data_IF_228135664672
#
_entry.id   IF_228135664672
#
_cell.length_a   1.000
_cell.length_b   1.000
_cell.length_c   1.000
_cell.angle_alpha   90.00
_cell.angle_beta   90.00
_cell.angle_gamma   90.00
#
_symmetry.space_group_name_H-M   'P 1'
#
loop_
_entity.id
_entity.type
_entity.pdbx_description
1 polymer ?
#
# COMPACT_ATOMS: atom_id res chain seq x y z
N UNK A 1 6.48 -16.08 6.10
CA UNK A 1 6.53 -15.02 5.64
C UNK A 1 5.86 -14.85 3.97
N UNK A 2 5.27 -14.14 3.56
CA UNK A 2 4.92 -14.22 2.14
C UNK A 2 5.84 -13.35 0.90
N UNK A 3 6.03 -13.60 0.37
CA UNK A 3 7.55 -12.72 -0.42
C UNK A 3 6.94 -12.69 -1.87
N UNK A 4 6.50 -11.26 -2.27
CA UNK A 4 5.93 -11.03 -3.65
C UNK A 4 6.32 -10.13 -4.22
N UNK A 5 6.64 -10.16 -6.00
CA UNK A 5 7.46 -8.65 -6.63
C UNK A 5 6.49 -9.22 -7.59
N UNK A 6 6.02 -7.83 -7.97
CA UNK A 6 5.35 -7.54 -9.17
C UNK A 6 5.71 -5.78 -9.92
N UNK A 7 5.14 -6.01 -11.32
CA UNK A 7 5.00 -4.84 -11.81
C UNK A 7 3.74 -4.20 -11.61
N UNK A 8 2.99 -2.96 -11.36
CA UNK A 8 2.09 -2.20 -11.31
C UNK A 8 2.09 -1.29 -13.10
N UNK A 9 1.41 -1.55 -13.88
CA UNK A 9 1.09 -0.49 -15.24
C UNK A 9 0.34 -0.29 -14.99
N UNK A 10 -0.06 1.45 -14.80
CA UNK A 10 -1.34 1.99 -15.16
C UNK A 10 -0.98 3.39 -15.71
N UNK A 11 -2.28 3.87 -15.93
CA UNK A 11 -2.73 5.20 -16.51
C UNK A 11 -2.96 6.40 -15.33
N UNK A 12 -2.29 7.73 -15.19
CA UNK A 12 -2.81 8.44 -14.84
C UNK A 12 -2.40 10.06 -15.35
N UNK A 13 -3.86 10.69 -15.40
CA UNK A 13 -3.79 11.68 -15.78
C UNK A 13 -3.77 11.65 -17.68
N UNK A 14 -3.50 10.93 -17.94
CA UNK A 14 -3.17 10.19 -19.38
C UNK A 14 -1.43 10.11 -19.76
N UNK A 15 -1.16 10.11 -18.59
CA UNK A 15 0.34 9.02 -18.33
C UNK A 15 0.74 8.03 -18.32
N UNK A 16 1.75 6.87 -18.89
CA UNK A 16 1.84 6.10 -18.40
C UNK A 16 2.84 6.08 -16.71
N UNK A 17 2.47 5.41 -15.59
CA UNK A 17 3.03 5.29 -14.65
C UNK A 17 3.10 3.69 -14.56
N UNK A 18 4.74 3.05 -13.88
CA UNK A 18 5.50 2.04 -13.54
C UNK A 18 5.97 2.07 -12.20
N UNK A 19 5.17 1.17 -11.47
CA UNK A 19 6.14 0.91 -9.93
C UNK A 19 6.09 -0.61 -9.81
N UNK A 20 7.67 -0.74 -9.43
CA UNK A 20 7.81 -2.11 -8.94
C UNK A 20 7.75 -2.02 -7.50
N UNK A 21 7.31 -3.29 -7.10
CA UNK A 21 6.47 -3.59 -5.96
C UNK A 21 7.37 -4.78 -5.48
N UNK A 22 7.79 -4.84 -3.91
CA UNK A 22 8.33 -5.71 -3.23
C UNK A 22 7.57 -5.66 -1.83
N UNK A 23 7.15 -6.52 -1.27
CA UNK A 23 6.23 -7.18 -0.51
C UNK A 23 6.32 -8.16 0.42
N UNK A 24 6.57 -8.17 1.40
CA UNK A 24 6.29 -9.34 2.44
C UNK A 24 5.54 -8.89 3.39
N UNK A 25 4.93 -10.55 3.77
CA UNK A 25 3.54 -10.47 4.29
C UNK A 25 3.53 -11.75 5.61
N UNK A 26 3.31 -11.14 6.50
CA UNK A 26 3.20 -11.72 7.63
C UNK A 26 1.51 -11.89 8.43
N UNK A 27 1.08 -12.93 8.43
CA UNK A 27 -0.18 -13.32 9.11
C UNK A 27 0.55 -13.80 10.59
N UNK A 28 -0.67 -13.57 11.82
CA UNK A 28 -0.23 -13.87 12.75
C UNK A 28 -1.93 -14.29 13.12
N UNK A 29 -2.23 -15.56 13.67
CA UNK A 29 -4.13 -15.70 14.21
C UNK A 29 -3.45 -15.98 15.70
N UNK A 30 -4.31 -15.63 16.40
CA UNK A 30 -4.68 -16.18 18.09
C UNK A 30 -5.87 -15.69 18.28
N UNK A 31 -6.73 -16.91 19.24
CA UNK A 31 -7.68 -17.18 19.53
C UNK A 31 -8.62 -15.90 19.82
N UNK A 32 -8.48 -15.12 19.85
CA UNK A 32 -9.22 -13.88 19.72
C UNK A 32 -8.75 -12.02 18.68
N UNK A 33 -7.54 -12.59 17.88
CA UNK A 33 -6.83 -11.75 17.35
C UNK A 33 -6.67 -12.41 15.93
N UNK A 34 -6.42 -11.59 14.98
CA UNK A 34 -5.59 -11.64 13.77
C UNK A 34 -4.79 -10.51 13.72
N UNK A 35 -3.53 -10.83 13.38
CA UNK A 35 -3.25 -9.47 12.74
C UNK A 35 -2.18 -10.07 11.51
N UNK A 36 -2.30 -9.21 10.34
CA UNK A 36 -2.29 -9.04 9.14
C UNK A 36 -0.95 -7.97 8.87
N UNK A 37 0.59 -8.12 8.84
CA UNK A 37 1.80 -7.18 8.68
C UNK A 37 1.88 -7.32 7.53
N UNK A 38 1.88 -6.40 6.43
CA UNK A 38 2.17 -6.31 5.42
C UNK A 38 3.41 -5.02 5.52
N UNK A 39 4.85 -5.01 5.16
CA UNK A 39 6.37 -4.41 4.46
C UNK A 39 6.51 -4.52 3.27
N UNK A 40 6.55 -3.18 2.83
CA UNK A 40 6.73 -2.78 1.12
C UNK A 40 8.23 -1.85 0.84
N UNK A 41 9.02 -2.57 0.14
CA UNK A 41 9.74 -1.33 -0.77
C UNK A 41 9.19 -1.61 -2.32
N UNK A 42 8.90 -0.56 -2.87
CA UNK A 42 8.73 -0.11 -3.68
C UNK A 42 9.46 0.91 -5.20
N UNK A 43 9.86 0.68 -5.71
CA UNK A 43 10.20 1.44 -6.88
C UNK A 43 9.45 2.52 -7.75
N UNK A 44 9.58 3.73 -8.28
CA UNK A 44 8.30 4.38 -9.23
C UNK A 44 9.62 4.14 -10.50
N UNK A 45 9.17 3.73 -11.33
CA UNK A 45 10.17 3.12 -12.26
C UNK A 45 9.83 4.39 -14.08
N UNK A 46 8.76 4.23 -13.62
CA UNK A 46 7.85 5.36 -15.05
C UNK A 46 6.94 6.56 -14.51
N UNK A 47 6.98 7.55 -14.49
CA UNK A 47 5.92 8.75 -14.01
C UNK A 47 5.56 10.04 -14.75
N UNK A 48 4.40 10.31 -14.74
CA UNK A 48 4.21 11.58 -15.93
C UNK A 48 5.20 11.75 -17.38
N UNK A 49 4.94 10.19 -18.28
CA UNK A 49 6.05 10.19 -19.62
C UNK A 49 7.21 10.26 -19.21
N UNK A 50 8.16 10.30 -17.68
CA UNK A 50 9.20 9.69 -18.01
C UNK A 50 9.93 8.81 -17.09
N UNK A 51 10.66 8.57 -18.06
CA UNK A 51 11.45 7.17 -17.27
C UNK A 51 12.54 7.84 -15.69
N UNK A 52 11.99 6.85 -14.43
CA UNK A 52 12.55 7.71 -13.47
C UNK A 52 13.28 6.66 -12.47
N UNK A 53 14.86 7.22 -11.67
CA UNK A 53 15.03 6.28 -10.56
C UNK A 53 15.45 6.42 -9.28
N UNK A 54 15.19 8.01 -9.26
CA UNK A 54 15.56 8.24 -7.94
C UNK A 54 14.02 8.46 -6.69
N UNK A 55 12.66 7.51 -7.15
CA UNK A 55 11.72 7.39 -6.30
C UNK A 55 11.43 6.12 -5.88
N UNK A 56 11.56 5.93 -4.61
CA UNK A 56 11.82 4.79 -3.31
C UNK A 56 10.12 5.18 -2.50
N UNK A 57 9.50 4.22 -2.13
CA UNK A 57 9.35 4.07 -1.61
C UNK A 57 8.95 2.98 -0.37
N UNK A 58 9.01 3.09 0.83
CA UNK A 58 8.79 2.28 2.04
C UNK A 58 7.38 2.17 3.04
N UNK A 59 6.99 0.78 2.86
CA UNK A 59 5.60 1.30 3.43
C UNK A 59 5.66 0.29 5.05
N UNK A 60 4.88 0.16 5.61
CA UNK A 60 4.61 -0.85 6.78
C UNK A 60 3.22 -0.60 6.52
N UNK A 61 2.48 -1.53 6.78
CA UNK A 61 0.74 -1.98 7.06
C UNK A 61 0.35 -2.62 8.26
N UNK A 62 -0.69 -2.42 9.02
CA UNK A 62 -0.92 -3.65 10.03
C UNK A 62 -1.95 -3.40 10.35
N UNK A 63 -2.80 -4.60 10.24
CA UNK A 63 -4.54 -4.70 10.16
C UNK A 63 -4.09 -5.75 11.20
N UNK A 64 -4.97 -5.18 12.35
CA UNK A 64 -5.42 -5.83 13.54
C UNK A 64 -6.62 -6.22 13.70
N UNK A 65 -7.24 -7.09 13.56
CA UNK A 65 -8.92 -7.54 13.77
C UNK A 65 -9.35 -8.24 14.87
N UNK A 66 -9.63 -7.83 15.80
CA UNK A 66 -9.99 -8.18 17.58
C UNK A 66 -11.49 -8.41 17.73
N UNK A 67 -11.87 -9.83 18.24
CA UNK A 67 -12.82 -9.44 18.71
C UNK A 67 -12.96 -8.98 20.08
N UNK A 68 -13.87 -8.26 20.15
CA UNK A 68 -14.26 -7.31 21.67
C UNK A 68 -15.52 -7.70 21.98
N UNK A 69 -16.51 -8.51 21.53
CA UNK A 69 -17.42 -9.38 22.17
C UNK A 69 -18.12 -10.37 21.31
N UNK A 70 -18.60 -11.16 21.61
CA UNK A 70 -19.44 -12.15 20.71
C UNK A 70 -19.50 -11.94 19.28
N UNK A 71 -19.34 -11.92 18.36
CA UNK A 71 -20.02 -11.35 16.71
C UNK A 71 -19.17 -10.07 16.92
N UNK A 72 -18.84 -9.82 17.52
CA UNK A 72 -18.46 -8.23 17.44
C UNK A 72 -16.72 -8.10 17.14
N UNK A 73 -16.04 -7.90 15.97
CA UNK A 73 -14.67 -7.47 15.72
C UNK A 73 -14.65 -6.32 15.17
N UNK A 74 -13.69 -5.81 16.42
CA UNK A 74 -12.76 -4.29 15.87
C UNK A 74 -11.59 -4.64 14.76
N UNK A 75 -11.82 -3.52 14.02
CA UNK A 75 -10.87 -3.64 13.05
C UNK A 75 -9.85 -2.11 13.21
N UNK A 76 -8.16 -2.27 13.64
CA UNK A 76 -7.68 -1.55 13.86
C UNK A 76 -6.38 -1.79 12.24
N UNK A 77 -6.22 -0.14 11.76
CA UNK A 77 -5.66 -0.23 10.56
C UNK A 77 -4.27 0.70 10.71
N UNK A 78 -3.22 0.61 11.13
CA UNK A 78 -1.68 1.50 11.02
C UNK A 78 -1.21 1.24 9.95
N UNK A 79 -0.70 2.64 9.01
CA UNK A 79 -0.16 2.66 7.91
C UNK A 79 1.10 3.60 8.41
N UNK A 80 2.21 3.68 7.40
CA UNK A 80 3.14 4.40 7.58
C UNK A 80 4.03 4.43 6.15
N UNK A 81 4.23 5.28 5.69
CA UNK A 81 4.52 5.33 4.41
C UNK A 81 5.96 6.62 3.95
N UNK A 82 7.13 6.33 3.86
CA UNK A 82 7.89 6.55 3.42
C UNK A 82 8.35 6.78 2.39
N UNK A 83 8.57 8.16 1.32
CA UNK A 83 8.72 8.41 -0.17
C UNK A 83 10.33 9.62 0.26
N UNK A 84 11.06 8.48 -0.31
CA UNK A 84 12.57 9.14 -0.49
C UNK A 84 12.64 9.53 -1.82
N UNK A 85 13.14 10.63 -2.36
CA UNK A 85 13.38 11.43 -3.81
C UNK A 85 14.86 11.48 -3.44
N UNK A 86 15.70 10.64 -4.25
CA UNK A 86 17.04 10.93 -4.41
C UNK A 86 17.39 11.50 -6.14
N UNK A 87 16.68 12.60 -6.11
CA UNK A 87 17.31 13.55 -7.34
C UNK A 87 17.72 14.98 -6.75
N UNK A 88 18.95 15.08 -7.23
CA UNK A 88 19.73 16.88 -6.84
C UNK A 88 19.22 17.87 -8.13
N UNK A 89 17.98 18.10 -7.64
CA UNK A 89 17.33 18.55 -8.53
C UNK A 89 16.33 20.13 -8.13
N UNK A 90 17.31 21.16 -8.88
CA UNK A 90 16.87 22.44 -7.91
C UNK A 90 15.04 23.36 -8.19
N UNK A 91 14.72 22.91 -9.09
CA UNK A 91 13.10 22.93 -9.53
C UNK A 91 11.90 21.72 -9.80
N UNK A 92 12.49 20.85 -8.83
CA UNK A 92 11.70 19.51 -8.95
C UNK A 92 10.17 19.30 -8.06
N UNK A 93 9.99 20.54 -7.15
CA UNK A 93 9.18 20.52 -6.18
C UNK A 93 7.63 20.26 -6.42
N UNK A 94 7.17 20.86 -8.25
CA UNK A 94 5.89 20.24 -8.62
C UNK A 94 5.92 18.97 -8.92
N UNK A 95 7.26 18.07 -9.20
CA UNK A 95 7.19 16.48 -9.78
C UNK A 95 6.93 15.97 -8.45
N UNK A 96 7.36 16.47 -7.80
CA UNK A 96 7.40 16.14 -6.06
C UNK A 96 6.20 15.84 -5.93
N UNK A 97 5.20 17.22 -5.53
CA UNK A 97 4.07 17.47 -5.32
C UNK A 97 2.85 16.56 -5.83
N UNK A 98 3.29 15.82 -7.46
CA UNK A 98 2.34 15.57 -8.16
C UNK A 98 2.46 14.04 -7.84
N UNK A 99 4.16 13.59 -7.88
CA UNK A 99 4.29 12.48 -7.16
C UNK A 99 3.74 11.65 -6.20
N UNK A 100 3.55 12.78 -4.90
CA UNK A 100 3.43 12.26 -3.91
C UNK A 100 1.97 12.36 -4.04
N UNK A 101 0.93 13.01 -4.74
CA UNK A 101 -0.16 12.60 -4.52
C UNK A 101 -0.70 11.47 -5.72
N UNK A 102 -0.18 11.53 -6.40
CA UNK A 102 -0.31 10.14 -7.17
C UNK A 102 -0.21 8.65 -6.14
N UNK A 103 0.89 9.00 -5.85
CA UNK A 103 1.10 7.95 -4.50
C UNK A 103 0.15 7.52 -3.50
N UNK A 104 -0.31 8.64 -2.96
CA UNK A 104 -1.29 9.02 -2.22
C UNK A 104 -3.00 8.53 -2.64
N UNK A 105 -3.14 8.61 -4.02
CA UNK A 105 -4.41 7.62 -4.17
C UNK A 105 -4.37 6.50 -4.81
N UNK A 106 -3.04 5.97 -5.29
CA UNK A 106 -2.46 4.92 -5.42
C UNK A 106 -2.74 4.05 -3.90
N UNK A 107 -2.56 4.35 -2.43
CA UNK A 107 -2.79 4.01 -1.64
C UNK A 107 -3.88 3.87 -1.27
N UNK A 108 -5.04 4.99 -1.21
CA UNK A 108 -6.29 4.93 -0.98
C UNK A 108 -6.77 3.60 -1.32
N UNK A 109 -6.83 3.58 -3.17
CA UNK A 109 -7.51 2.68 -3.63
C UNK A 109 -7.32 1.68 -3.21
N UNK A 110 -5.80 1.24 -3.37
CA UNK A 110 -5.18 -0.13 -2.85
C UNK A 110 -6.00 -0.42 -0.72
N UNK A 111 -5.95 0.62 0.00
CA UNK A 111 -6.40 0.03 1.24
C UNK A 111 -8.07 -0.01 0.76
N UNK A 112 -8.76 0.85 -0.09
CA UNK A 112 -9.88 0.80 0.23
C UNK A 112 -10.39 -0.81 -0.30
N UNK A 113 -9.21 -1.44 -1.10
CA UNK A 113 -9.55 -2.87 -1.88
C UNK A 113 -9.48 -3.71 -1.05
N UNK A 114 -8.72 -3.77 0.34
CA UNK A 114 -8.31 -4.51 1.09
C UNK A 114 -9.00 -4.47 2.53
N UNK A 115 -9.71 -3.40 2.64
CA UNK A 115 -10.99 -3.03 3.68
C UNK A 115 -12.17 -3.81 2.83
N UNK A 116 -12.55 -3.59 1.49
CA UNK A 116 -13.47 -4.39 1.06
C UNK A 116 -13.18 -5.96 1.13
N UNK A 117 -12.24 -6.79 0.72
CA UNK A 117 -11.28 -7.92 1.34
C UNK A 117 -11.72 -8.07 2.43
N UNK A 118 -11.49 -7.43 3.56
CA UNK A 118 -11.58 -8.35 5.21
C UNK A 118 -13.14 -8.11 5.27
N UNK A 119 -14.05 -7.07 5.00
CA UNK A 119 -15.78 -6.66 4.94
C UNK A 119 -16.08 -8.15 4.51
N UNK A 120 -15.46 -8.63 3.28
CA UNK A 120 -16.19 -9.95 2.61
C UNK A 120 -15.77 -10.95 3.25
N UNK A 121 -14.89 -10.81 3.99
CA UNK A 121 -14.00 -12.51 4.71
C UNK A 121 -15.13 -12.54 5.86
N UNK A 122 -15.45 -11.06 6.92
CA UNK A 122 -16.11 -11.18 8.13
C UNK A 122 -17.61 -11.70 7.75
N UNK A 123 -18.30 -11.25 6.56
CA UNK A 123 -19.30 -12.00 6.18
C UNK A 123 -19.80 -13.49 5.52
N UNK A 124 -18.51 -13.82 4.94
CA UNK A 124 -18.98 -15.11 4.57
C UNK A 124 -18.48 -15.98 5.88
N UNK A 125 -17.98 -15.57 6.80
CA UNK A 125 -17.45 -16.44 8.17
C UNK A 125 -18.85 -16.26 9.02
N UNK A 126 -19.75 -15.50 8.24
CA UNK A 126 -21.36 -15.05 9.50
C UNK A 126 -22.53 -16.25 8.81
N UNK A 127 -22.22 -17.25 7.84
CA UNK A 127 -22.90 -18.50 7.15
C UNK A 127 -23.02 -19.62 8.31
#
# INVERSE_FOLDING_TARGET
VILQSFIMEMEQDGSPVKIQFRYATKRIVDEHREVVAFSGQSQVREAFGAVISGVRCREKHWFVLSEISPGVTMVKVCMSRVVNFDCDLPLCQPFVDRTIQMLAKQKQMGFEALLEDVERRLFVGCQ
#
